data_IF_219999693532
#
_entry.id   IF_219999693532
#
_cell.length_a   1.000
_cell.length_b   1.000
_cell.length_c   1.000
_cell.angle_alpha   90.00
_cell.angle_beta   90.00
_cell.angle_gamma   90.00
#
_symmetry.space_group_name_H-M   'P 1'
#
loop_
_entity.id
_entity.type
_entity.pdbx_description
1 polymer ?
#
# COMPACT_ATOMS: atom_id res chain seq x y z
N UNK A 1 -16.08 24.23 -1.89
CA UNK A 1 -14.40 24.24 -2.69
C UNK A 1 -14.22 25.81 -3.19
N UNK A 2 -14.86 25.95 -4.57
CA UNK A 2 -14.01 26.91 -5.46
C UNK A 2 -14.84 28.51 -4.16
N UNK A 3 -16.19 28.81 -3.72
CA UNK A 3 -16.06 30.00 -3.42
C UNK A 3 -15.19 30.11 -2.24
N UNK A 4 -15.04 28.78 -1.29
CA UNK A 4 -13.99 29.23 -0.15
C UNK A 4 -12.55 29.61 -0.51
N UNK A 5 -12.31 28.84 -1.75
CA UNK A 5 -10.96 29.17 -2.54
C UNK A 5 -10.74 30.17 -2.64
N UNK A 6 -11.84 30.79 -3.50
CA UNK A 6 -12.36 32.36 -3.60
C UNK A 6 -12.17 33.46 -2.69
N UNK A 7 -12.36 33.02 -1.83
CA UNK A 7 -12.60 34.25 -0.71
C UNK A 7 -12.08 34.01 0.37
N UNK A 8 -12.25 33.13 1.47
CA UNK A 8 -12.05 32.18 3.00
C UNK A 8 -10.13 32.24 3.30
N UNK A 9 -10.55 31.42 2.25
CA UNK A 9 -8.89 31.01 2.06
C UNK A 9 -7.88 31.24 0.65
N UNK A 10 -8.33 32.42 0.19
CA UNK A 10 -7.72 33.21 -1.15
C UNK A 10 -6.24 33.63 -0.46
N UNK A 11 -6.16 33.94 1.03
CA UNK A 11 -4.65 34.07 1.29
C UNK A 11 -3.57 33.08 2.31
N UNK A 12 -4.66 32.30 2.18
CA UNK A 12 -4.04 31.15 3.25
C UNK A 12 -2.61 30.27 2.54
N UNK A 13 -1.72 30.22 3.03
CA UNK A 13 -0.62 30.20 2.17
C UNK A 13 0.11 31.13 1.01
N UNK A 14 -0.24 32.19 0.84
CA UNK A 14 -0.26 32.63 -0.12
C UNK A 14 1.71 33.13 -0.04
N UNK A 15 2.27 32.91 -1.08
CA UNK A 15 3.71 33.72 -1.09
C UNK A 15 4.11 35.06 -0.65
N UNK A 16 5.34 35.12 -0.13
CA UNK A 16 5.31 36.71 0.04
C UNK A 16 5.02 38.01 -0.88
N UNK A 17 5.47 36.93 -2.42
CA UNK A 17 5.05 38.17 -3.41
C UNK A 17 3.34 38.15 -3.78
N UNK A 18 2.84 37.84 -2.84
CA UNK A 18 1.36 37.65 -2.86
C UNK A 18 0.57 36.75 -3.43
N UNK A 19 1.12 35.99 -4.66
CA UNK A 19 1.06 34.76 -5.65
C UNK A 19 0.34 33.72 -5.09
N UNK A 20 -0.79 32.98 -5.31
CA UNK A 20 -1.34 31.87 -5.05
C UNK A 20 -1.32 31.63 -3.66
N UNK A 21 -2.75 31.23 -2.81
CA UNK A 21 -2.63 30.56 -1.55
C UNK A 21 -2.28 28.67 -2.21
N UNK A 22 -2.61 28.56 -0.98
CA UNK A 22 -2.12 27.06 -0.29
C UNK A 22 -3.39 26.10 -1.36
N UNK A 23 -4.62 26.82 -1.23
CA UNK A 23 -5.97 26.52 -1.77
C UNK A 23 -6.00 27.17 -3.05
N UNK A 24 -5.60 26.69 -4.20
CA UNK A 24 -5.97 26.66 -5.71
C UNK A 24 -7.73 26.29 -5.89
N UNK A 25 -8.06 27.71 -7.03
CA UNK A 25 -9.37 27.54 -7.34
C UNK A 25 -9.53 26.46 -8.40
N UNK A 26 -10.65 25.52 -9.13
CA UNK A 26 -10.76 25.18 -10.17
C UNK A 26 -9.88 25.77 -11.27
N UNK A 27 -10.24 26.88 -11.66
CA UNK A 27 -9.45 27.43 -12.86
C UNK A 27 -8.14 27.29 -12.56
N UNK A 28 -7.49 27.94 -11.28
CA UNK A 28 -6.04 27.71 -11.10
C UNK A 28 -5.71 26.30 -11.26
N UNK A 29 -6.41 25.42 -11.01
CA UNK A 29 -5.64 24.21 -11.06
C UNK A 29 -5.67 23.44 -12.60
N UNK A 30 -6.90 24.11 -13.76
CA UNK A 30 -6.69 23.84 -15.02
C UNK A 30 -5.88 24.64 -15.55
N UNK A 31 -5.68 25.97 -15.36
CA UNK A 31 -4.37 26.74 -15.97
C UNK A 31 -2.65 26.02 -15.46
N UNK A 32 -2.53 25.89 -14.75
CA UNK A 32 -1.59 24.63 -14.30
C UNK A 32 -1.27 23.41 -15.19
N UNK A 33 -2.75 22.63 -14.88
CA UNK A 33 -2.19 21.30 -15.98
C UNK A 33 -1.56 22.01 -17.04
N UNK A 34 -2.26 22.98 -17.63
CA UNK A 34 -2.13 23.29 -18.98
C UNK A 34 -0.64 24.05 -19.18
N UNK A 35 -0.05 24.50 -18.40
CA UNK A 35 1.16 24.96 -18.35
C UNK A 35 2.13 23.89 -18.23
N UNK A 36 2.18 22.81 -16.92
CA UNK A 36 2.95 21.74 -16.68
C UNK A 36 2.89 20.81 -18.00
N UNK A 37 2.08 21.04 -18.99
CA UNK A 37 1.58 19.88 -19.81
C UNK A 37 1.54 18.29 -19.87
N UNK A 38 1.40 17.92 -20.52
CA UNK A 38 0.89 16.32 -21.04
C UNK A 38 2.22 15.72 -20.34
N UNK A 39 3.15 15.86 -20.82
CA UNK A 39 4.98 15.12 -20.81
C UNK A 39 5.24 14.86 -19.09
N UNK A 40 4.44 16.22 -18.55
CA UNK A 40 4.95 16.19 -16.73
C UNK A 40 4.43 15.00 -16.48
N UNK A 41 2.85 14.94 -16.51
CA UNK A 41 2.12 14.07 -16.00
C UNK A 41 2.50 12.70 -16.32
N UNK A 42 2.87 12.09 -17.49
CA UNK A 42 2.87 10.94 -17.73
C UNK A 42 4.27 10.39 -17.32
N UNK A 43 5.80 11.42 -17.70
CA UNK A 43 6.45 11.28 -16.56
C UNK A 43 6.72 10.84 -15.11
N UNK A 44 5.95 12.00 -14.40
CA UNK A 44 5.88 11.24 -12.89
C UNK A 44 5.01 10.46 -12.89
N UNK A 45 3.92 10.14 -13.61
CA UNK A 45 2.49 8.78 -13.42
C UNK A 45 3.31 7.53 -13.65
N UNK A 46 4.31 7.66 -14.37
CA UNK A 46 4.50 6.42 -15.16
C UNK A 46 5.66 6.20 -13.68
N UNK A 47 6.49 6.60 -13.08
CA UNK A 47 7.51 6.41 -11.89
C UNK A 47 6.52 6.29 -10.48
N UNK A 48 5.46 7.11 -10.33
CA UNK A 48 4.79 6.38 -9.13
C UNK A 48 3.84 5.60 -9.80
N UNK A 49 3.32 4.99 -10.54
CA UNK A 49 2.69 3.60 -11.23
C UNK A 49 3.47 1.97 -10.96
N UNK A 50 5.12 2.72 -11.11
CA UNK A 50 5.88 1.63 -11.39
C UNK A 50 5.88 1.74 -9.99
N UNK A 51 6.43 2.23 -8.80
CA UNK A 51 6.34 2.39 -7.21
C UNK A 51 5.06 1.72 -6.80
N UNK A 52 4.15 2.02 -7.21
CA UNK A 52 3.03 1.43 -6.50
C UNK A 52 2.63 -0.32 -7.41
N UNK A 53 3.21 -0.46 -8.26
CA UNK A 53 3.68 -1.75 -8.99
C UNK A 53 4.41 -2.61 -8.42
N UNK A 54 5.26 -2.35 -7.86
CA UNK A 54 6.54 -2.92 -7.49
C UNK A 54 6.60 -3.34 -5.91
N UNK A 55 5.56 -2.09 -4.92
CA UNK A 55 5.12 -2.23 -3.74
C UNK A 55 4.17 -3.25 -3.49
N UNK A 56 3.15 -2.83 -4.28
CA UNK A 56 2.00 -4.33 -4.66
C UNK A 56 2.88 -5.38 -4.71
N UNK A 57 3.38 -5.87 -5.39
CA UNK A 57 4.01 -7.16 -5.62
C UNK A 57 4.61 -7.52 -4.25
N UNK A 58 5.43 -6.81 -4.06
CA UNK A 58 6.45 -7.52 -2.92
C UNK A 58 5.87 -7.02 -1.47
N UNK A 59 4.73 -6.14 -1.44
CA UNK A 59 4.00 -6.27 -0.30
C UNK A 59 2.76 -7.64 -0.08
N UNK A 60 2.04 -7.69 -1.41
CA UNK A 60 1.47 -8.89 -1.49
C UNK A 60 2.29 -10.48 -1.43
N UNK A 61 3.52 -10.60 -2.07
CA UNK A 61 4.42 -11.62 -2.24
C UNK A 61 4.40 -11.77 -0.67
N UNK A 62 5.16 -10.90 0.06
CA UNK A 62 5.19 -11.21 1.86
C UNK A 62 4.23 -11.52 2.31
N UNK A 63 3.31 -11.15 2.55
CA UNK A 63 2.06 -11.29 3.02
C UNK A 63 1.11 -12.89 2.66
N UNK A 64 1.19 -13.40 1.56
CA UNK A 64 1.24 -14.35 0.99
C UNK A 64 2.32 -15.53 1.88
N UNK A 65 3.40 -14.90 1.55
CA UNK A 65 4.08 -16.37 2.11
C UNK A 65 4.16 -16.24 3.65
N UNK A 66 3.67 -15.12 4.79
CA UNK A 66 3.36 -15.39 6.02
C UNK A 66 2.08 -15.83 6.29
N UNK A 67 1.34 -15.33 5.40
CA UNK A 67 -0.14 -16.37 5.31
C UNK A 67 -0.14 -17.40 5.31
N UNK A 68 0.90 -18.82 4.50
CA UNK A 68 1.10 -19.76 4.35
C UNK A 68 1.65 -20.48 5.56
N UNK A 69 2.60 -19.80 5.85
CA UNK A 69 3.47 -20.11 7.03
C UNK A 69 2.25 -20.41 8.43
N UNK A 70 1.39 -19.54 8.59
CA UNK A 70 0.56 -19.02 9.36
C UNK A 70 -0.75 -20.46 9.41
N UNK A 71 -1.11 -20.84 8.41
CA UNK A 71 -1.98 -21.87 8.02
C UNK A 71 -1.22 -22.65 8.17
N UNK A 72 -0.09 -23.38 7.81
CA UNK A 72 0.29 -24.54 7.97
C UNK A 72 1.58 -24.64 9.23
N UNK A 73 2.12 -23.62 9.65
CA UNK A 73 3.09 -24.07 11.05
C UNK A 73 1.40 -23.22 11.94
N UNK A 74 0.95 -23.73 12.77
CA UNK A 74 0.15 -23.36 14.29
C UNK A 74 1.15 -22.28 15.16
N UNK A 75 2.37 -22.67 15.27
CA UNK A 75 3.35 -22.47 16.62
C UNK A 75 3.58 -21.01 15.62
N UNK A 76 3.50 -20.66 14.55
CA UNK A 76 4.23 -19.89 14.23
C UNK A 76 3.34 -18.48 13.67
N UNK A 77 1.40 -18.85 13.55
CA UNK A 77 0.33 -18.13 13.36
C UNK A 77 0.35 -16.50 14.50
N UNK A 78 0.42 -16.50 15.30
CA UNK A 78 1.24 -15.74 16.11
C UNK A 78 1.98 -14.89 15.70
N UNK A 79 3.14 -15.24 15.57
CA UNK A 79 4.26 -14.20 15.25
C UNK A 79 4.20 -13.82 13.71
N UNK A 80 3.40 -14.80 12.51
CA UNK A 80 2.82 -13.70 11.65
C UNK A 80 1.89 -12.80 11.69
N UNK A 81 1.04 -13.39 12.66
CA UNK A 81 -0.06 -12.04 12.75
C UNK A 81 0.35 -10.72 13.16
N UNK A 82 1.12 -11.15 14.55
CA UNK A 82 1.83 -9.91 14.97
C UNK A 82 2.37 -9.02 14.26
N UNK A 83 3.47 -9.63 13.25
CA UNK A 83 4.68 -9.17 12.07
C UNK A 83 3.38 -8.15 10.81
N UNK A 84 2.21 -8.69 10.83
CA UNK A 84 1.18 -8.34 9.89
C UNK A 84 0.54 -6.83 10.57
N UNK A 85 0.12 -6.84 11.55
CA UNK A 85 -0.11 -6.08 12.78
C UNK A 85 0.75 -4.74 12.61
N UNK A 86 1.65 -5.22 13.18
CA UNK A 86 2.90 -3.71 13.71
C UNK A 86 2.99 -3.17 12.18
N UNK A 87 2.96 -3.70 10.93
CA UNK A 87 3.42 -2.85 9.49
C UNK A 87 1.90 -2.06 9.49
N UNK A 88 0.91 -2.79 10.28
CA UNK A 88 -0.39 -1.57 10.14
C UNK A 88 -0.70 -0.42 11.17
N UNK A 89 -0.12 -0.78 11.98
CA UNK A 89 -0.30 0.51 13.39
C UNK A 89 0.57 1.46 13.52
N UNK A 90 1.88 1.10 12.68
CA UNK A 90 2.79 2.18 12.34
C UNK A 90 2.15 3.04 11.34
N UNK A 91 2.34 4.36 11.91
CA UNK A 91 1.73 5.58 11.02
C UNK A 91 2.78 5.26 9.60
N UNK A 92 2.63 5.31 8.36
CA UNK A 92 3.43 5.56 7.24
C UNK A 92 3.87 6.58 6.82
N UNK A 93 3.56 7.80 7.56
CA UNK A 93 3.48 9.19 7.32
C UNK A 93 4.66 9.51 7.80
N UNK A 94 5.03 8.71 9.51
CA UNK A 94 5.86 9.10 10.38
C UNK A 94 7.48 8.60 9.88
N UNK A 95 7.30 7.61 9.50
CA UNK A 95 8.29 6.26 9.23
C UNK A 95 8.72 6.62 7.66
N UNK A 96 8.42 7.57 6.95
CA UNK A 96 8.41 7.81 5.47
C UNK A 96 9.82 8.74 5.68
N UNK A 97 10.14 9.22 6.27
CA UNK A 97 11.65 9.95 6.33
C UNK A 97 12.78 9.03 6.69
N UNK A 98 12.57 7.87 8.05
CA UNK A 98 13.57 6.49 8.44
C UNK A 98 13.57 6.13 7.15
N UNK A 99 12.30 5.43 6.81
CA UNK A 99 12.51 4.51 5.06
C UNK A 99 14.01 5.18 4.23
N UNK A 100 13.56 6.55 4.11
CA UNK A 100 14.21 7.61 2.92
C UNK A 100 15.95 7.25 3.36
N UNK A 101 15.81 7.74 4.77
CA UNK A 101 17.09 7.64 5.11
C UNK A 101 18.12 6.16 4.75
N UNK A 102 17.43 5.25 4.96
CA UNK A 102 18.22 3.96 5.04
C UNK A 102 18.33 3.20 3.61
N UNK A 103 17.19 3.71 2.97
CA UNK A 103 16.67 2.92 1.48
C UNK A 103 18.11 4.59 0.25
N UNK A 104 18.00 5.67 0.82
CA UNK A 104 18.57 6.29 0.21
C UNK A 104 17.93 7.42 -0.91
N UNK A 105 18.28 8.45 -1.47
CA UNK A 105 17.37 9.22 -2.11
C UNK A 105 17.56 8.60 -3.74
N UNK A 106 16.36 8.88 -4.44
CA UNK A 106 16.36 8.16 -6.36
C UNK A 106 17.20 9.53 -6.62
N UNK A 107 17.80 8.82 -7.79
CA UNK A 107 18.45 9.29 -9.45
C UNK A 107 17.34 10.28 -9.77
N UNK A 108 17.74 10.95 -10.72
CA UNK A 108 16.50 12.06 -11.80
C UNK A 108 15.87 10.95 -12.11
N UNK A 109 14.59 11.07 -11.92
CA UNK A 109 14.01 9.98 -13.00
C UNK A 109 13.80 8.82 -12.61
N UNK A 110 14.45 8.27 -11.47
CA UNK A 110 14.31 6.60 -10.68
C UNK A 110 12.98 6.45 -9.64
N UNK A 111 12.82 5.60 -9.90
CA UNK A 111 12.03 5.34 -8.55
C UNK A 111 12.45 5.41 -7.41
N UNK A 112 11.58 5.92 -6.51
CA UNK A 112 12.33 6.13 -4.80
C UNK A 112 11.80 4.84 -4.47
N UNK A 113 13.03 3.72 -3.99
CA UNK A 113 13.11 2.88 -3.36
C UNK A 113 11.95 2.86 -1.76
N UNK A 114 12.13 4.16 -0.88
CA UNK A 114 11.47 4.47 -0.08
C UNK A 114 9.45 4.59 -0.09
N UNK A 115 9.48 5.12 -1.21
CA UNK A 115 7.81 4.82 -1.71
C UNK A 115 7.02 3.09 -2.22
N UNK A 116 8.46 2.61 -2.51
CA UNK A 116 7.91 0.82 -2.94
C UNK A 116 7.58 0.38 -1.41
N UNK A 117 8.34 0.70 -0.36
CA UNK A 117 8.79 -0.15 0.79
C UNK A 117 7.64 0.42 1.65
N UNK A 118 7.00 1.95 1.75
CA UNK A 118 5.74 2.06 2.04
C UNK A 118 4.71 1.42 1.63
N UNK A 119 4.39 1.28 0.23
CA UNK A 119 3.26 0.91 -0.81
C UNK A 119 3.59 -0.59 -0.28
N UNK A 120 4.44 -1.95 -0.14
CA UNK A 120 4.54 -2.43 -0.11
C UNK A 120 3.98 -3.01 1.38
N UNK A 121 4.34 -2.39 2.84
CA UNK A 121 3.65 -2.19 3.79
C UNK A 121 2.33 -2.24 4.06
N UNK A 122 1.87 -0.95 3.64
CA UNK A 122 0.36 -0.86 2.86
C UNK A 122 -0.57 -1.62 2.67
N UNK A 123 -0.49 -2.56 2.12
CA UNK A 123 -0.50 -3.44 1.17
C UNK A 123 -0.36 -5.39 2.71
N UNK A 124 0.17 -5.23 3.13
CA UNK A 124 1.36 -6.11 3.81
C UNK A 124 0.05 -6.77 4.47
N UNK A 125 -0.37 -6.07 5.29
CA UNK A 125 -1.61 -6.29 6.61
C UNK A 125 -2.88 -6.63 6.25
N UNK A 126 -3.15 -6.07 5.09
CA UNK A 126 -5.08 -6.41 4.51
C UNK A 126 -4.42 -7.69 3.62
N UNK A 127 -3.49 -8.29 2.54
CA UNK A 127 -3.60 -8.97 1.99
C UNK A 127 -3.35 -10.23 3.21
N UNK A 128 -2.41 -10.27 3.84
CA UNK A 128 -1.99 -10.88 5.35
C UNK A 128 -3.67 -11.45 5.89
N UNK A 129 -4.78 -10.63 6.40
CA UNK A 129 -5.74 -10.92 6.65
C UNK A 129 -6.86 -11.45 6.12
N UNK A 130 -6.87 -10.91 4.39
CA UNK A 130 -7.76 -11.35 3.44
C UNK A 130 -7.63 -13.01 3.40
N UNK A 131 -6.18 -13.24 3.18
CA UNK A 131 -5.64 -14.75 3.13
C UNK A 131 -5.86 -15.54 3.71
N UNK A 132 -5.60 -15.25 5.41
CA UNK A 132 -5.63 -15.90 6.25
C UNK A 132 -7.32 -16.15 6.76
N UNK A 133 -8.05 -15.04 6.74
CA UNK A 133 -10.01 -15.27 7.02
C UNK A 133 -10.25 -16.03 5.97
N UNK A 134 -9.83 -15.63 4.55
CA UNK A 134 -10.62 -16.47 3.32
C UNK A 134 -10.35 -18.57 3.48
N UNK A 135 -9.23 -18.30 4.08
CA UNK A 135 -8.94 -19.89 3.87
C UNK A 135 -9.12 -20.79 5.53
N UNK A 136 -9.36 -20.09 6.34
CA UNK A 136 -10.49 -20.08 7.63
C UNK A 136 -11.24 -20.27 7.66
N UNK A 137 -12.71 -19.70 6.57
CA UNK A 137 -13.45 -19.20 6.54
C UNK A 137 -14.35 -20.64 5.67
N UNK A 138 -13.64 -21.73 5.37
CA UNK A 138 -13.72 -22.82 4.48
C UNK A 138 -14.30 -24.04 5.48
N UNK A 139 -15.59 -24.52 5.07
CA UNK A 139 -16.29 -25.02 6.27
C UNK A 139 -16.04 -26.27 6.21
N UNK A 140 -16.01 -26.41 7.79
CA UNK A 140 -14.97 -27.76 8.70
C UNK A 140 -15.64 -29.05 8.06
N UNK A 141 -16.82 -29.32 7.30
CA UNK A 141 -17.42 -30.60 6.31
C UNK A 141 -16.76 -31.06 5.77
N UNK A 142 -16.46 -29.81 4.66
CA UNK A 142 -15.20 -30.06 3.92
C UNK A 142 -14.06 -30.33 4.23
N UNK A 143 -13.67 -29.99 5.01
CA UNK A 143 -11.94 -30.25 5.63
C UNK A 143 -12.12 -31.76 6.38
N UNK A 144 -13.16 -32.03 7.25
CA UNK A 144 -13.31 -33.20 7.56
C UNK A 144 -13.50 -34.79 6.39
N UNK A 145 -14.52 -34.33 5.72
CA UNK A 145 -14.39 -35.18 4.72
C UNK A 145 -12.54 -35.54 3.82
N UNK A 146 -11.87 -34.27 3.65
CA UNK A 146 -10.48 -34.57 3.24
C UNK A 146 -9.68 -35.18 4.37
N UNK A 147 -9.96 -34.42 5.07
CA UNK A 147 -9.30 -35.85 6.48
C UNK A 147 -9.87 -37.02 6.11
N UNK A 148 -10.81 -37.37 6.15
CA UNK A 148 -11.50 -38.93 6.20
C UNK A 148 -11.12 -39.72 5.10
N UNK A 149 -10.47 -38.97 4.08
CA UNK A 149 -9.91 -39.81 2.88
C UNK A 149 -8.38 -39.38 2.93
N UNK A 150 -7.37 -39.72 3.90
CA UNK A 150 -6.29 -39.23 4.02
C UNK A 150 -5.68 -38.19 3.80
N UNK A 151 -6.08 -36.98 3.43
CA UNK A 151 -5.64 -35.51 2.98
C UNK A 151 -4.83 -35.13 3.80
N UNK A 152 -3.48 -34.77 3.34
CA UNK A 152 -2.66 -33.94 4.27
C UNK A 152 -3.25 -32.44 4.94
N UNK A 153 -2.52 -31.68 5.28
CA UNK A 153 -2.68 -30.03 5.25
C UNK A 153 -2.22 -29.25 4.29
N UNK A 154 -1.30 -30.01 3.78
CA UNK A 154 -1.24 -28.96 2.35
C UNK A 154 -2.53 -29.43 1.50
N UNK A 155 -3.01 -30.46 1.17
CA UNK A 155 -4.01 -31.14 0.16
C UNK A 155 -5.13 -30.16 0.77
N UNK A 156 -5.25 -29.75 1.94
CA UNK A 156 -6.34 -29.08 2.30
C UNK A 156 -6.63 -27.59 1.84
N UNK A 157 -5.02 -26.79 2.14
CA UNK A 157 -4.64 -25.75 1.72
C UNK A 157 -4.48 -25.24 0.10
N UNK A 158 -4.23 -26.08 -0.65
CA UNK A 158 -3.75 -26.42 -1.78
C UNK A 158 -5.38 -26.54 -2.71
N UNK A 159 -6.14 -27.57 -2.17
CA UNK A 159 -7.22 -28.05 -3.01
C UNK A 159 -8.48 -27.58 -2.80
N UNK A 160 -8.79 -27.09 -1.51
CA UNK A 160 -9.66 -26.90 -0.72
C UNK A 160 -10.34 -25.65 -0.48
N UNK A 161 -9.02 -25.23 0.06
CA UNK A 161 -9.26 -23.72 0.78
C UNK A 161 -8.44 -22.90 -0.13
#
# INVERSE_FOLDING_TARGET
WWLLAATVFATVGARPDGSGGAIPTPPAVIEQLIEDGLSFYVRNGSITLLEAGLGFLWGNSIALVLAAIALTIPKLDSLASQMAIITYLIPIVAIGPIVRLIVGAPGPGEPAGAAVVLAAMSVLFTTYIGAVTGVKSTDKRILDVVSAYGGSTLDRLFKVQ
#
